data_IF_906067447855
#
_entry.id   IF_906067447855
#
_cell.length_a   1.000
_cell.length_b   1.000
_cell.length_c   1.000
_cell.angle_alpha   90.00
_cell.angle_beta   90.00
_cell.angle_gamma   90.00
#
_symmetry.space_group_name_H-M   'P 1'
#
loop_
_entity.id
_entity.type
_entity.pdbx_description
1 polymer ?
#
# COMPACT_ATOMS: atom_id res chain seq x y z
N UNK A 1 -6.64 -15.56 -2.36
CA UNK A 1 -7.27 -14.65 -3.42
C UNK A 1 -6.88 -13.56 -3.85
N UNK A 2 -5.58 -12.89 -3.28
CA UNK A 2 -4.85 -11.70 -3.77
C UNK A 2 -3.77 -12.03 -5.30
N UNK A 3 -3.46 -13.43 -5.21
CA UNK A 3 -2.16 -14.08 -6.28
C UNK A 3 -1.11 -14.01 -5.50
N UNK A 4 -0.41 -13.93 -4.50
CA UNK A 4 0.55 -13.74 -4.04
C UNK A 4 1.14 -15.08 -3.68
N UNK A 5 0.61 -16.36 -4.41
CA UNK A 5 1.31 -17.78 -4.68
C UNK A 5 2.10 -18.23 -6.07
N UNK A 6 1.35 -17.26 -6.72
CA UNK A 6 1.83 -17.44 -8.42
C UNK A 6 2.57 -16.05 -8.95
N UNK A 7 3.27 -16.84 -10.34
CA UNK A 7 4.06 -15.56 -11.01
C UNK A 7 2.85 -14.44 -11.36
N UNK A 8 3.16 -13.16 -11.14
CA UNK A 8 2.16 -11.89 -12.00
C UNK A 8 1.62 -12.45 -13.61
N UNK A 9 0.47 -12.56 -13.82
CA UNK A 9 0.34 -12.93 -15.28
C UNK A 9 0.28 -11.03 -16.09
N UNK A 10 1.23 -10.71 -16.47
CA UNK A 10 1.70 -9.74 -17.23
C UNK A 10 2.57 -10.00 -18.74
N UNK A 11 2.26 -9.05 -19.73
CA UNK A 11 3.11 -9.75 -21.29
C UNK A 11 4.90 -9.37 -20.45
N UNK A 12 5.16 -9.41 -19.65
CA UNK A 12 6.78 -9.52 -19.48
C UNK A 12 7.24 -10.91 -19.61
N UNK A 13 8.24 -10.91 -20.25
CA UNK A 13 8.69 -13.04 -20.82
C UNK A 13 9.14 -13.16 -19.31
N UNK A 14 10.10 -12.59 -18.54
CA UNK A 14 10.85 -12.43 -17.00
C UNK A 14 9.65 -12.43 -16.04
N UNK A 15 9.76 -12.96 -15.13
CA UNK A 15 8.81 -13.10 -13.98
C UNK A 15 9.55 -13.41 -13.30
N UNK A 16 9.50 -13.17 -12.17
CA UNK A 16 9.65 -14.18 -10.46
C UNK A 16 9.10 -14.42 -9.83
N UNK A 17 9.39 -15.48 -9.76
CA UNK A 17 8.01 -16.53 -8.72
C UNK A 17 8.14 -16.05 -7.23
N UNK A 18 7.05 -15.91 -6.71
CA UNK A 18 6.92 -15.68 -5.23
C UNK A 18 7.80 -16.32 -4.64
N UNK A 19 8.40 -16.31 -3.50
CA UNK A 19 9.10 -17.06 -2.49
C UNK A 19 8.18 -17.83 -0.76
N UNK A 20 7.57 -18.60 -1.09
CA UNK A 20 6.28 -19.26 -0.52
C UNK A 20 7.12 -20.44 0.81
N UNK A 21 7.02 -20.44 1.82
CA UNK A 21 7.28 -21.96 2.76
C UNK A 21 6.63 -23.14 2.22
N UNK A 22 7.79 -23.86 2.09
CA UNK A 22 7.60 -25.21 2.11
C UNK A 22 8.15 -25.97 3.00
N UNK A 23 7.50 -27.02 3.20
CA UNK A 23 5.93 -27.08 3.44
C UNK A 23 5.87 -26.26 4.21
N UNK A 24 4.23 -26.07 4.24
CA UNK A 24 3.57 -24.85 4.69
C UNK A 24 3.40 -25.14 5.79
N UNK A 25 3.27 -24.17 6.87
CA UNK A 25 3.59 -24.78 8.56
C UNK A 25 2.29 -23.96 9.09
N UNK A 26 1.90 -24.15 10.56
CA UNK A 26 0.70 -23.36 10.64
C UNK A 26 1.85 -21.84 11.54
N UNK A 27 2.67 -21.89 11.45
CA UNK A 27 4.05 -20.76 12.01
C UNK A 27 4.14 -19.93 11.26
N UNK A 28 3.89 -20.09 9.68
CA UNK A 28 4.36 -19.42 8.52
C UNK A 28 2.57 -19.02 8.23
N UNK A 29 1.67 -19.40 8.72
CA UNK A 29 0.00 -18.52 8.52
C UNK A 29 0.56 -17.44 9.52
N UNK A 30 1.23 -17.90 10.62
CA UNK A 30 0.54 -16.75 11.99
C UNK A 30 2.13 -15.79 11.31
N UNK A 31 2.89 -15.80 11.27
CA UNK A 31 4.48 -14.87 10.58
C UNK A 31 3.54 -14.03 9.22
N UNK A 32 3.34 -14.73 8.05
CA UNK A 32 2.93 -14.28 6.83
C UNK A 32 1.83 -12.91 7.36
N UNK A 33 0.69 -13.50 8.90
CA UNK A 33 -0.38 -12.23 8.74
C UNK A 33 -0.11 -11.17 9.20
N UNK A 34 1.58 -10.35 9.46
CA UNK A 34 2.09 -9.37 10.24
C UNK A 34 3.08 -8.96 9.21
N UNK A 35 2.85 -9.58 7.86
CA UNK A 35 4.18 -9.86 6.76
C UNK A 35 5.89 -10.18 6.59
N UNK A 36 5.83 -11.14 7.53
CA UNK A 36 6.79 -12.31 7.24
C UNK A 36 6.63 -13.24 6.88
N UNK A 37 8.03 -14.14 5.89
CA UNK A 37 7.49 -15.73 5.30
C UNK A 37 7.29 -15.78 4.06
N UNK A 38 6.80 -13.99 3.52
CA UNK A 38 6.29 -14.31 1.93
C UNK A 38 7.31 -13.32 1.18
N UNK A 39 7.93 -13.72 0.52
CA UNK A 39 8.07 -12.60 -0.93
C UNK A 39 7.55 -12.39 -2.04
N UNK A 40 7.21 -11.34 -2.52
CA UNK A 40 6.43 -11.13 -3.28
C UNK A 40 6.77 -9.77 -4.65
N UNK A 41 6.84 -9.91 -5.71
CA UNK A 41 7.41 -8.70 -6.24
C UNK A 41 6.24 -7.21 -6.23
N UNK A 42 6.78 -5.94 -6.38
CA UNK A 42 6.86 -4.90 -6.44
C UNK A 42 4.97 -5.27 -6.98
N UNK A 43 4.97 -5.44 -8.03
CA UNK A 43 3.54 -5.73 -8.51
C UNK A 43 2.68 -6.34 -8.54
N UNK A 44 2.84 -7.30 -7.31
CA UNK A 44 1.60 -8.14 -6.92
C UNK A 44 1.61 -7.26 -5.67
N UNK A 45 2.30 -6.39 -5.15
CA UNK A 45 1.57 -5.67 -3.50
C UNK A 45 0.88 -4.80 -4.48
N UNK A 46 1.58 -3.92 -5.39
CA UNK A 46 0.09 -3.03 -5.65
C UNK A 46 -0.69 -3.19 -6.62
N UNK A 47 -0.86 -5.10 -7.40
CA UNK A 47 -2.30 -4.92 -7.35
C UNK A 47 -2.82 -5.37 -6.20
N UNK A 48 -2.61 -5.55 -5.81
CA UNK A 48 -3.24 -6.81 -4.29
C UNK A 48 -4.02 -5.72 -3.86
N UNK A 49 -3.43 -4.34 -3.46
CA UNK A 49 -3.53 -2.85 -2.88
C UNK A 49 -4.84 -2.28 -3.76
N UNK A 50 -4.48 -2.53 -5.04
CA UNK A 50 -5.57 -1.65 -6.24
C UNK A 50 -6.70 -2.77 -6.41
N UNK A 51 -6.74 -4.24 -5.70
CA UNK A 51 -7.90 -5.14 -5.75
C UNK A 51 -8.42 -4.94 -4.55
N UNK A 52 -8.08 -4.61 -3.25
CA UNK A 52 -8.30 -4.32 -1.99
C UNK A 52 -9.44 -2.50 -2.25
N UNK A 53 -8.84 -1.62 -2.69
CA UNK A 53 -9.47 0.04 -2.74
C UNK A 53 -10.48 -0.09 -3.67
N UNK A 54 -10.42 -0.71 -4.54
CA UNK A 54 -11.28 -0.65 -5.91
C UNK A 54 -12.94 -0.90 -6.00
N UNK A 55 -13.36 -1.61 -4.49
CA UNK A 55 -14.35 -2.02 -4.72
C UNK A 55 -14.12 -2.95 -4.51
N UNK A 56 -13.02 -4.17 -3.99
CA UNK A 56 -12.78 -5.09 -4.18
C UNK A 56 -12.73 -6.43 -5.42
N UNK A 57 -12.68 -5.76 -6.17
CA UNK A 57 -12.54 -6.55 -7.57
C UNK A 57 -10.92 -6.58 -8.08
N UNK A 58 -10.52 -7.58 -7.87
CA UNK A 58 -8.86 -8.10 -8.53
C UNK A 58 -9.03 -8.15 -10.63
N UNK A 59 -8.83 -7.44 -10.96
CA UNK A 59 -8.42 -7.31 -12.10
C UNK A 59 -7.51 -7.88 -12.80
N UNK A 60 -7.08 -8.27 -14.01
CA UNK A 60 -5.29 -8.76 -14.93
C UNK A 60 -4.90 -7.34 -14.84
N UNK A 61 -3.82 -7.88 -14.91
CA UNK A 61 -2.34 -6.76 -15.00
C UNK A 61 -2.08 -6.39 -15.72
N UNK A 62 -2.19 -5.20 -16.95
CA UNK A 62 -1.53 -4.83 -18.43
C UNK A 62 -0.42 -3.84 -18.49
N UNK A 63 0.40 -4.13 -19.22
CA UNK A 63 1.21 -2.77 -19.27
C UNK A 63 1.25 -2.51 -20.46
N UNK A 64 0.52 -3.14 -21.50
CA UNK A 64 -0.08 -2.37 -22.55
C UNK A 64 -0.68 -1.13 -23.08
N UNK A 65 -0.46 -0.43 -23.30
CA UNK A 65 -1.58 1.00 -23.59
C UNK A 65 -2.72 0.18 -24.31
N UNK A 66 -3.52 0.53 -24.41
CA UNK A 66 -4.99 0.56 -24.51
C UNK A 66 -5.72 1.86 -24.76
N UNK A 67 -5.85 1.39 -26.27
CA UNK A 67 -6.68 2.68 -26.87
C UNK A 67 -8.78 2.60 -26.45
N UNK A 68 -9.07 3.68 -27.07
CA UNK A 68 -10.58 3.76 -26.57
C UNK A 68 -11.48 2.66 -26.62
N UNK A 69 -11.38 1.96 -27.79
CA UNK A 69 -12.14 1.26 -28.13
C UNK A 69 -11.42 0.30 -27.42
N UNK A 70 -10.53 -0.55 -27.16
CA UNK A 70 -10.24 -1.53 -25.88
C UNK A 70 -10.51 -1.34 -24.83
N UNK A 71 -11.10 -0.12 -24.29
CA UNK A 71 -11.89 -0.03 -22.65
C UNK A 71 -12.95 -0.88 -22.73
N UNK A 72 -13.85 -1.10 -23.53
CA UNK A 72 -15.39 -1.99 -23.67
C UNK A 72 -14.91 -2.84 -23.77
N UNK A 73 -13.76 -3.44 -23.87
CA UNK A 73 -13.09 -5.23 -23.82
C UNK A 73 -12.42 -5.58 -22.54
N UNK A 74 -12.25 -4.52 -21.65
CA UNK A 74 -11.74 -5.14 -20.48
C UNK A 74 -12.40 -6.18 -19.81
N UNK A 75 -11.09 -7.42 -19.45
CA UNK A 75 -11.21 -9.00 -18.99
C UNK A 75 -12.66 -8.30 -17.48
N UNK A 76 -13.41 -8.92 -17.17
CA UNK A 76 -14.20 -8.80 -16.22
C UNK A 76 -13.04 -9.28 -15.10
N UNK A 77 -13.28 -8.77 -13.97
CA UNK A 77 -12.39 -9.05 -12.92
C UNK A 77 -12.96 -9.74 -11.91
N UNK A 78 -12.19 -10.40 -10.98
CA UNK A 78 -13.18 -10.99 -10.02
C UNK A 78 -13.25 -10.51 -8.73
N UNK A 79 -14.29 -10.65 -7.71
CA UNK A 79 -14.54 -10.29 -6.87
C UNK A 79 -14.00 -11.27 -5.68
N UNK A 80 -12.83 -10.13 -5.01
CA UNK A 80 -12.07 -11.03 -3.60
C UNK A 80 -11.85 -10.74 -2.13
N UNK A 81 -12.98 -9.10 -1.89
CA UNK A 81 -13.24 -9.27 -1.14
C UNK A 81 -14.85 -8.36 -1.08
N UNK A 82 -15.80 -8.19 -0.57
CA UNK A 82 -16.97 -7.38 -0.53
C UNK A 82 -16.89 -5.66 -0.59
N UNK A 83 -17.68 -5.00 -1.20
CA UNK A 83 -17.18 -3.60 -0.87
C UNK A 83 -17.22 -2.84 0.39
N UNK A 84 -18.18 -3.64 1.23
CA UNK A 84 -18.08 -2.99 2.37
C UNK A 84 -16.58 -3.29 3.06
N UNK A 85 -15.83 -4.10 3.30
CA UNK A 85 -15.01 -4.45 3.23
C UNK A 85 -13.69 -3.55 3.00
N UNK A 86 -14.42 -3.39 1.22
CA UNK A 86 -12.95 -2.43 0.89
C UNK A 86 -13.15 -0.98 1.13
N UNK A 87 -14.43 -0.54 1.28
CA UNK A 87 -14.60 0.75 1.99
C UNK A 87 -13.58 1.23 3.09
N UNK A 88 -14.27 0.19 3.99
CA UNK A 88 -13.31 -0.08 5.39
C UNK A 88 -12.02 -0.13 5.50
N UNK A 89 -11.39 -0.60 4.42
CA UNK A 89 -9.90 -0.76 4.30
C UNK A 89 -9.30 0.74 3.71
N UNK A 90 -9.88 1.52 3.08
CA UNK A 90 -9.71 2.77 2.69
C UNK A 90 -9.47 3.67 4.00
N UNK A 91 -10.54 3.48 4.50
CA UNK A 91 -10.87 4.27 5.89
C UNK A 91 -9.94 4.60 6.83
N UNK A 92 -9.04 2.88 6.95
CA UNK A 92 -8.00 2.35 7.80
C UNK A 92 -6.89 3.31 6.77
N UNK A 93 -6.72 2.77 6.00
CA UNK A 93 -5.57 3.68 5.01
C UNK A 93 -5.54 5.01 5.21
N UNK A 94 -6.33 5.70 5.39
CA UNK A 94 -6.78 6.74 5.03
C UNK A 94 -6.24 7.25 6.84
N UNK A 95 -6.56 6.57 7.76
CA UNK A 95 -6.98 6.57 9.53
C UNK A 95 -4.96 6.70 9.49
N UNK A 96 -4.26 5.85 8.98
CA UNK A 96 -2.82 5.59 8.95
C UNK A 96 -1.63 6.97 8.62
N UNK A 97 -2.40 7.86 7.10
CA UNK A 97 -1.85 8.77 7.23
C UNK A 97 -1.90 10.08 7.67
N UNK A 98 -3.41 10.08 8.03
CA UNK A 98 -4.03 11.26 9.54
C UNK A 98 -3.13 11.35 10.37
N UNK A 99 -3.22 9.85 11.55
CA UNK A 99 -2.94 10.17 12.59
C UNK A 99 -1.70 8.73 12.98
N UNK A 100 -1.43 8.20 11.94
CA UNK A 100 -0.77 6.66 12.03
C UNK A 100 0.96 7.12 11.55
N UNK A 101 1.56 6.07 11.30
CA UNK A 101 3.18 5.93 10.51
C UNK A 101 3.17 6.92 9.30
N UNK A 102 1.93 6.89 8.57
CA UNK A 102 2.01 7.34 7.41
C UNK A 102 2.17 8.32 7.07
N UNK A 103 1.67 9.96 7.91
CA UNK A 103 1.94 11.27 7.85
C UNK A 103 2.47 11.78 7.41
N UNK A 104 3.68 11.38 7.06
CA UNK A 104 4.81 12.27 5.84
C UNK A 104 4.47 11.88 4.60
N UNK A 105 3.23 10.81 4.38
CA UNK A 105 2.64 11.09 2.85
C UNK A 105 1.59 11.26 2.62
N UNK A 106 0.91 12.55 3.53
CA UNK A 106 -0.42 13.47 3.22
C UNK A 106 0.34 14.55 2.26
N UNK A 107 -0.32 14.44 1.16
CA UNK A 107 -0.35 15.81 0.20
C UNK A 107 -1.86 16.23 0.50
N UNK A 108 -1.32 17.86 0.41
CA UNK A 108 -2.67 18.19 0.92
C UNK A 108 -4.06 18.58 -0.16
N UNK A 109 -4.67 18.06 -0.22
CA UNK A 109 -6.41 18.28 -1.20
C UNK A 109 -6.04 16.89 -1.61
N UNK A 110 -5.27 15.45 -1.58
CA UNK A 110 -5.39 14.97 -2.59
C UNK A 110 -5.89 13.62 -1.57
N UNK A 111 -6.12 13.32 -0.58
CA UNK A 111 -6.58 12.38 0.24
C UNK A 111 -6.00 11.27 0.11
N UNK A 112 -4.71 11.54 0.45
CA UNK A 112 -3.98 9.98 0.64
C UNK A 112 -4.43 8.87 1.51
N UNK A 113 -4.17 7.88 1.06
CA UNK A 113 -4.38 6.55 2.33
C UNK A 113 -3.16 5.73 1.72
N UNK A 114 -3.19 5.09 2.93
CA UNK A 114 -1.55 4.13 2.61
C UNK A 114 -0.90 3.22 4.08
N UNK A 115 -0.33 2.03 4.06
CA UNK A 115 0.25 1.92 4.47
C UNK A 115 1.97 1.56 4.43
N UNK A 116 2.75 2.01 5.91
CA UNK A 116 4.20 1.68 5.72
C UNK A 116 4.27 0.08 5.70
N UNK A 117 5.37 0.13 4.88
CA UNK A 117 6.24 -1.18 5.22
C UNK A 117 7.89 -1.55 5.39
N UNK A 118 8.64 -2.21 6.68
CA UNK A 118 9.63 -2.22 6.73
C UNK A 118 9.86 -3.50 6.85
N UNK A 119 10.81 -4.25 5.46
CA UNK A 119 11.47 -5.47 6.05
C UNK A 119 12.71 -5.68 6.00
N UNK A 120 13.40 -6.30 6.71
CA UNK A 120 14.45 -6.98 6.86
C UNK A 120 14.78 -8.14 6.44
N UNK A 121 16.23 -7.60 5.51
CA UNK A 121 16.73 -8.39 4.50
C UNK A 121 17.40 -10.03 5.12
N UNK A 122 17.31 -10.60 4.42
CA UNK A 122 17.95 -11.96 4.27
C UNK A 122 19.72 -11.62 4.34
N UNK A 123 20.13 -12.22 5.75
CA UNK A 123 21.43 -11.78 6.12
C UNK A 123 21.71 -12.90 5.53
N UNK A 124 21.94 -14.39 4.72
CA UNK A 124 21.99 -16.11 4.63
C UNK A 124 22.09 -16.32 5.76
N UNK A 125 22.47 -17.67 5.61
CA UNK A 125 22.44 -18.94 6.63
C UNK A 125 20.67 -18.82 7.77
N UNK A 126 19.50 -18.21 6.84
CA UNK A 126 18.47 -18.27 7.61
C UNK A 126 17.88 -17.09 8.95
N UNK A 127 19.13 -15.92 8.72
CA UNK A 127 19.22 -15.06 9.69
C UNK A 127 18.67 -13.56 9.00
N UNK A 128 18.08 -12.81 9.65
CA UNK A 128 17.62 -11.71 8.78
C UNK A 128 18.63 -10.65 9.46
N UNK A 129 19.20 -9.48 8.60
CA UNK A 129 19.98 -8.40 8.93
C UNK A 129 19.11 -7.14 9.22
N UNK A 130 19.24 -6.96 10.52
CA UNK A 130 18.47 -5.82 11.35
C UNK A 130 19.09 -4.84 10.86
N UNK A 131 20.56 -4.52 9.89
CA UNK A 131 20.85 -3.15 9.31
C UNK A 131 20.60 -2.88 8.01
N UNK A 132 19.96 -4.29 7.20
CA UNK A 132 19.69 -3.68 5.73
C UNK A 132 18.15 -3.92 5.76
N UNK A 133 17.61 -3.14 5.81
CA UNK A 133 16.00 -2.91 5.75
C UNK A 133 15.75 -2.59 4.13
N UNK A 134 14.32 -2.87 3.69
CA UNK A 134 13.54 -3.03 2.16
C UNK A 134 12.44 -1.54 3.04
N UNK A 135 12.93 -0.75 2.73
CA UNK A 135 11.53 0.31 3.23
C UNK A 135 10.27 0.55 2.24
N UNK A 136 9.03 0.43 2.58
CA UNK A 136 8.38 0.56 1.62
C UNK A 136 7.14 1.43 1.98
N UNK A 137 6.44 2.06 1.32
CA UNK A 137 5.14 3.02 1.45
C UNK A 137 4.09 2.85 0.39
N UNK A 138 3.36 1.82 0.29
CA UNK A 138 1.93 1.64 -0.92
C UNK A 138 0.74 3.04 -0.36
N UNK A 139 0.16 3.69 -1.30
CA UNK A 139 -0.55 4.50 -1.00
C UNK A 139 -1.61 4.19 -2.71
N UNK A 140 -2.97 4.88 -2.09
CA UNK A 140 -3.76 4.92 -2.73
C UNK A 140 -4.23 6.78 -2.80
N UNK A 141 -4.79 7.16 -3.82
CA UNK A 141 -5.24 8.42 -4.00
C UNK A 141 -6.39 8.77 -5.03
N UNK A 142 -7.10 9.70 -4.82
CA UNK A 142 -8.28 9.93 -3.83
C UNK A 142 -8.39 8.83 -2.71
N UNK A 143 -8.64 8.84 -1.51
CA UNK A 143 -9.12 7.84 -0.88
C UNK A 143 -10.90 7.05 -1.05
N UNK A 144 -11.24 8.24 -0.89
CA UNK A 144 -12.92 8.41 -1.30
C UNK A 144 -13.07 7.60 -2.98
N UNK A 145 -12.60 7.94 -3.86
CA UNK A 145 -12.65 7.81 -5.40
C UNK A 145 -11.17 7.10 -5.64
N UNK A 146 -10.65 6.02 -5.01
CA UNK A 146 -9.46 5.67 -5.70
C UNK A 146 -9.15 5.07 -7.17
N UNK A 147 -8.56 6.02 -8.16
CA UNK A 147 -7.71 6.18 -9.15
C UNK A 147 -6.41 5.45 -9.50
N UNK A 148 -5.91 5.92 -8.44
CA UNK A 148 -3.99 5.37 -8.38
C UNK A 148 -3.94 5.04 -7.32
N UNK A 149 -2.69 3.90 -7.33
CA UNK A 149 -1.80 3.21 -6.32
C UNK A 149 -0.25 3.42 -6.76
N UNK A 150 0.18 4.34 -6.00
CA UNK A 150 1.98 4.56 -6.24
C UNK A 150 2.54 3.24 -4.49
N UNK A 151 3.39 2.82 -5.42
CA UNK A 151 4.48 1.84 -4.32
C UNK A 151 5.36 2.33 -4.41
N UNK A 152 6.04 2.88 -3.14
CA UNK A 152 7.40 3.51 -2.93
C UNK A 152 8.22 2.50 -2.63
N UNK A 153 9.04 1.80 -2.70
CA UNK A 153 10.19 0.92 -2.14
C UNK A 153 11.69 2.02 -2.12
N UNK A 154 12.70 1.92 -1.11
CA UNK A 154 13.83 2.05 -1.17
C UNK A 154 14.67 0.71 -0.40
N UNK A 155 15.31 0.66 -1.30
CA UNK A 155 16.26 -0.63 -0.65
C UNK A 155 17.82 -0.01 0.10
N UNK A 156 17.88 -0.71 1.06
CA UNK A 156 19.07 -0.01 1.97
C UNK A 156 18.99 1.20 2.52
N UNK A 157 17.64 2.30 2.42
CA UNK A 157 18.11 3.55 2.97
C UNK A 157 18.62 3.82 4.09
N UNK A 158 19.67 4.68 4.16
CA UNK A 158 20.52 5.45 5.25
C UNK A 158 19.58 6.66 6.03
N UNK A 159 19.37 6.15 7.25
CA UNK A 159 19.14 7.26 8.25
C UNK A 159 19.95 8.26 7.78
N UNK A 160 19.46 10.04 8.35
CA UNK A 160 19.76 11.33 7.80
C UNK A 160 19.25 11.65 9.03
N UNK A 161 20.27 12.86 9.83
CA UNK A 161 19.59 14.27 10.39
C UNK A 161 17.78 14.18 10.20
N UNK A 162 17.69 14.31 9.10
CA UNK A 162 16.24 14.71 9.36
C UNK A 162 14.69 13.80 9.53
N UNK A 163 15.52 12.93 9.20
CA UNK A 163 14.90 11.33 9.44
C UNK A 163 15.15 10.98 11.27
N UNK A 164 16.02 11.62 11.99
CA UNK A 164 16.52 11.21 13.49
C UNK A 164 17.23 9.77 13.34
N UNK A 165 18.15 9.70 12.34
CA UNK A 165 18.57 8.30 12.21
C UNK A 165 17.49 6.91 11.49
N UNK A 166 16.15 7.25 11.69
CA UNK A 166 15.58 6.05 11.15
C UNK A 166 15.32 6.02 10.01
N UNK A 167 15.45 4.89 9.12
CA UNK A 167 15.32 4.46 7.93
C UNK A 167 14.01 3.44 7.58
N UNK A 168 13.35 3.70 7.99
CA UNK A 168 11.85 2.83 7.73
C UNK A 168 10.61 3.82 6.47
N UNK A 169 9.92 2.97 6.45
CA UNK A 169 9.01 3.15 5.59
C UNK A 169 8.35 4.65 5.42
N UNK A 170 7.67 4.88 7.03
CA UNK A 170 7.31 5.89 7.09
C UNK A 170 8.05 7.49 6.89
N UNK A 171 9.43 7.32 7.33
CA UNK A 171 10.56 8.25 7.53
C UNK A 171 11.22 8.54 5.58
N UNK A 172 11.00 7.60 5.12
CA UNK A 172 12.26 7.63 4.13
C UNK A 172 11.16 7.45 2.59
N UNK A 173 10.15 6.26 2.23
CA UNK A 173 9.07 5.77 1.18
C UNK A 173 8.03 7.05 1.63
N UNK A 174 7.44 7.09 2.64
CA UNK A 174 6.34 8.34 2.57
C UNK A 174 6.20 9.68 2.31
N UNK A 175 7.69 10.21 2.72
CA UNK A 175 7.79 11.73 2.31
C UNK A 175 7.99 11.45 0.64
N UNK A 176 8.39 10.47 -0.02
CA UNK A 176 8.56 10.38 -1.69
C UNK A 176 7.02 10.00 -2.21
N UNK A 177 6.12 9.67 -1.47
CA UNK A 177 4.98 9.52 -2.07
C UNK A 177 4.07 10.89 -1.73
N UNK A 178 4.13 11.41 -0.81
CA UNK A 178 3.75 12.94 -0.62
C UNK A 178 3.93 13.70 -1.86
N UNK A 179 5.82 13.73 -2.49
CA UNK A 179 6.10 14.80 -3.23
C UNK A 179 5.61 13.82 -4.70
N UNK A 180 5.48 12.59 -5.02
CA UNK A 180 5.30 12.26 -6.35
C UNK A 180 3.67 12.49 -6.55
N UNK A 181 2.65 12.61 -5.39
CA UNK A 181 1.09 12.47 -5.12
C UNK A 181 1.07 14.25 -5.67
N UNK A 182 1.60 15.06 -4.69
CA UNK A 182 1.25 16.66 -5.02
C UNK A 182 1.86 16.83 -6.37
N UNK A 183 2.94 15.98 -7.51
CA UNK A 183 3.45 16.57 -8.69
C UNK A 183 2.61 15.65 -9.42
N UNK A 184 2.29 14.93 -9.31
CA UNK A 184 1.27 14.21 -10.51
C UNK A 184 -0.10 14.17 -10.26
N UNK A 185 -0.76 14.10 -9.43
CA UNK A 185 -1.73 14.34 -9.11
C UNK A 185 -2.97 15.48 -10.24
N UNK A 186 -2.10 16.93 -10.29
CA UNK A 186 -2.98 17.50 -11.15
C UNK A 186 -2.71 17.15 -12.72
N UNK A 187 -1.15 16.63 -12.87
CA UNK A 187 -0.93 16.06 -14.36
C UNK A 187 -2.32 15.13 -14.67
N UNK A 188 -2.83 14.45 -14.03
CA UNK A 188 -3.81 13.25 -14.08
C UNK A 188 -4.80 13.65 -13.84
N UNK A 189 -5.23 14.76 -13.80
CA UNK A 189 -6.74 15.41 -13.76
C UNK A 189 -7.03 15.15 -12.44
N UNK A 190 -6.53 14.75 -11.45
CA UNK A 190 -7.03 14.83 -10.10
C UNK A 190 -6.79 16.10 -9.46
N UNK A 191 -8.28 16.99 -9.12
CA UNK A 191 -8.36 17.95 -8.17
C UNK A 191 -8.11 18.07 -6.94
N UNK A 192 -7.53 18.72 -6.35
CA UNK A 192 -7.48 19.02 -5.15
C UNK A 192 -8.73 19.21 -4.24
N UNK A 193 -9.54 18.37 -3.11
CA UNK A 193 -10.17 18.61 -2.52
C UNK A 193 -10.54 19.16 -1.05
N UNK A 194 -11.69 19.76 -0.72
CA UNK A 194 -11.84 20.41 0.76
C UNK A 194 -11.77 18.58 1.79
N UNK A 195 -10.30 18.62 2.59
CA UNK A 195 -10.61 17.52 3.20
C UNK A 195 -11.10 17.33 4.58
N UNK A 196 -11.64 18.61 5.01
CA UNK A 196 -12.76 18.73 5.85
C UNK A 196 -14.00 18.87 5.73
N UNK A 197 -14.63 18.54 4.05
CA UNK A 197 -15.79 19.02 3.93
C UNK A 197 -16.63 17.82 4.53
N UNK A 198 -18.11 17.88 4.69
CA UNK A 198 -19.03 16.70 5.65
C UNK A 198 -19.13 15.61 4.65
N UNK A 199 -18.76 15.86 3.11
CA UNK A 199 -18.79 14.39 2.48
C UNK A 199 -17.82 13.38 2.41
N UNK A 200 -16.31 14.42 2.64
CA UNK A 200 -15.46 13.33 2.92
C UNK A 200 -15.36 12.77 4.11
N UNK A 201 -15.52 13.36 5.36
CA UNK A 201 -15.46 13.17 6.24
C UNK A 201 -16.68 12.11 6.70
N UNK A 202 -17.96 12.16 5.90
CA UNK A 202 -18.56 10.87 6.25
C UNK A 202 -18.36 9.62 5.47
N UNK A 203 -17.49 9.59 4.34
CA UNK A 203 -17.06 8.38 3.82
C UNK A 203 -15.77 7.94 4.42
N UNK A 204 -14.86 8.60 4.73
CA UNK A 204 -13.32 8.18 5.19
C UNK A 204 -12.95 8.55 6.65
N UNK A 205 -14.12 8.91 7.48
CA UNK A 205 -13.87 9.12 8.74
C UNK A 205 -14.01 7.97 9.97
N UNK A 206 -13.30 7.18 10.75
CA UNK A 206 -13.88 5.98 11.39
C UNK A 206 -13.27 7.00 12.67
N UNK A 207 -14.69 6.51 13.66
CA UNK A 207 -14.96 6.78 14.74
C UNK A 207 -14.02 6.58 15.58
N UNK A 208 -12.63 6.97 16.16
CA UNK A 208 -12.13 6.50 17.29
C UNK A 208 -13.19 6.42 18.55
N UNK A 209 -12.91 5.29 19.46
CA UNK A 209 -13.19 5.24 20.66
C UNK A 209 -12.68 6.88 21.42
N UNK A 210 -12.99 7.71 22.06
CA UNK A 210 -12.95 8.77 22.82
C UNK A 210 -11.41 7.59 23.71
N UNK A 211 -10.54 8.72 23.68
CA UNK A 211 -8.87 7.78 24.69
C UNK A 211 -9.74 8.45 25.86
N UNK A 212 -10.33 8.56 26.15
CA UNK A 212 -10.46 8.78 27.88
C UNK A 212 -9.70 7.12 28.63
N UNK A 213 -8.64 7.16 29.10
CA UNK A 213 -7.30 6.47 29.25
C UNK A 213 -7.07 5.36 28.72
N UNK A 214 -7.12 5.40 27.03
CA UNK A 214 -6.60 5.15 26.51
C UNK A 214 -4.92 4.82 26.11
N UNK A 215 -3.69 3.70 26.52
CA UNK A 215 -2.17 4.06 26.24
C UNK A 215 -2.56 4.79 24.74
N UNK A 216 -1.41 5.35 24.42
CA UNK A 216 -1.09 5.97 23.14
C UNK A 216 -0.98 4.62 22.18
N UNK A 217 -1.59 4.20 21.34
CA UNK A 217 -1.35 3.24 20.43
C UNK A 217 0.53 3.15 19.82
N UNK A 218 1.27 2.11 20.50
CA UNK A 218 2.06 2.12 20.42
C UNK A 218 2.47 2.75 18.93
N UNK A 219 3.67 3.62 18.42
CA UNK A 219 4.49 3.89 17.47
C UNK A 219 5.54 3.07 17.47
N UNK A 220 5.16 1.77 16.92
CA UNK A 220 6.56 1.13 16.03
C UNK A 220 7.38 1.53 14.70
#
# INVERSE_FOLDING_TARGET
>A
KLGFLKPVAVELPEKGTPMTPSPWRQINTMTISFGHGLAVSPLHLANAVASIVNGGIKRPITLLARGDKDRITLPKGKRVISKRTSRAMRQLLRLVVEHGTGRKAAAEGYLVGGKTGTAEKSGGRGRYNRKSLLSSFVATFPSNDPRYVVLVMVDEPKGTKESHGYATGGWVAAPAVKRIVSRAAPLLGIHPVDEMSPEIRRDLKIRLPDAKGGKRLASF
#
